data_IF_225063816724
#
_entry.id   IF_225063816724
#
_cell.length_a   1.000
_cell.length_b   1.000
_cell.length_c   1.000
_cell.angle_alpha   90.00
_cell.angle_beta   90.00
_cell.angle_gamma   90.00
#
_symmetry.space_group_name_H-M   'P 1'
#
loop_
_entity.id
_entity.type
_entity.pdbx_description
1 polymer ?
#
# COMPACT_ATOMS: atom_id res chain seq x y z
N UNK A 1 1.69 11.17 -10.59
CA UNK A 1 1.44 9.96 -11.09
C UNK A 1 -0.53 10.47 -10.88
N UNK A 2 -1.39 10.28 -11.81
CA UNK A 2 -2.78 9.86 -11.62
C UNK A 2 -3.37 8.86 -10.29
N UNK A 3 -3.01 7.96 -9.73
CA UNK A 3 -3.09 6.90 -8.85
C UNK A 3 -3.58 7.24 -8.11
N UNK A 4 -3.07 8.25 -7.35
CA UNK A 4 -3.83 8.86 -5.86
C UNK A 4 -4.67 9.60 -6.06
N UNK A 5 -4.97 10.07 -7.41
CA UNK A 5 -6.34 10.73 -7.63
C UNK A 5 -7.38 10.10 -7.77
N UNK A 6 -7.31 8.69 -8.39
CA UNK A 6 -8.39 7.99 -8.72
C UNK A 6 -8.65 6.85 -7.05
N UNK A 7 -7.92 6.97 -6.08
CA UNK A 7 -8.54 6.64 -4.84
C UNK A 7 -9.51 7.04 -4.51
N UNK A 8 -9.05 9.17 -4.59
CA UNK A 8 -10.45 9.78 -4.48
C UNK A 8 -11.95 9.38 -5.12
N UNK A 9 -11.89 8.93 -5.87
CA UNK A 9 -12.93 8.33 -6.90
C UNK A 9 -13.45 7.19 -6.69
N UNK A 10 -12.87 6.09 -5.96
CA UNK A 10 -13.40 4.46 -5.55
C UNK A 10 -13.62 5.24 -4.41
N UNK A 11 -13.05 6.24 -3.49
CA UNK A 11 -13.28 6.07 -2.02
C UNK A 11 -13.09 7.76 -1.50
N UNK A 12 -14.53 8.26 -1.72
CA UNK A 12 -15.16 9.75 -1.93
C UNK A 12 -14.90 10.17 -0.89
N UNK A 13 -14.55 9.74 0.41
CA UNK A 13 -14.66 10.28 1.79
C UNK A 13 -12.88 10.75 1.92
N UNK A 14 -12.12 10.46 0.41
CA UNK A 14 -10.64 10.64 -0.01
C UNK A 14 -10.32 11.80 -0.79
N UNK A 15 -11.39 11.87 -1.38
CA UNK A 15 -11.75 12.47 -2.67
C UNK A 15 -10.62 14.21 -2.60
N UNK A 16 -9.87 14.45 -3.20
CA UNK A 16 -8.81 16.24 -2.74
C UNK A 16 -7.82 15.54 -1.74
N UNK A 17 -7.69 14.64 -1.04
CA UNK A 17 -7.11 14.33 0.29
C UNK A 17 -5.39 13.84 0.16
N UNK A 18 -5.77 12.89 -0.90
CA UNK A 18 -4.66 11.95 -1.56
C UNK A 18 -3.84 12.87 -2.92
N UNK A 19 -2.28 13.40 -3.11
CA UNK A 19 -1.63 13.05 -3.79
C UNK A 19 -0.31 12.47 -4.11
N UNK A 20 0.12 12.70 -5.40
CA UNK A 20 1.51 11.82 -5.46
C UNK A 20 2.57 11.65 -6.86
N UNK A 21 3.63 11.41 -6.28
CA UNK A 21 4.48 11.31 -7.07
C UNK A 21 5.31 9.93 -7.66
N UNK A 22 5.78 9.94 -8.74
CA UNK A 22 6.40 8.23 -9.13
C UNK A 22 7.81 8.54 -9.66
N UNK A 23 8.82 7.69 -9.49
CA UNK A 23 10.34 8.04 -9.59
C UNK A 23 9.86 6.84 -10.61
N UNK A 24 10.93 6.41 -11.57
CA UNK A 24 11.38 5.19 -12.34
C UNK A 24 13.14 5.35 -11.88
N UNK A 25 13.21 3.76 -12.01
CA UNK A 25 14.41 3.18 -11.37
C UNK A 25 14.91 2.09 -12.29
N UNK A 26 16.21 1.36 -12.69
CA UNK A 26 16.24 0.80 -13.97
C UNK A 26 16.11 -0.56 -13.27
N UNK A 27 14.90 -0.66 -12.86
CA UNK A 27 14.20 -2.06 -12.38
C UNK A 27 13.56 -2.51 -13.57
N UNK A 28 13.44 -4.23 -13.74
CA UNK A 28 13.01 -4.40 -14.84
C UNK A 28 11.55 -5.08 -14.50
N UNK A 29 11.13 -5.07 -13.22
CA UNK A 29 9.75 -5.24 -13.01
C UNK A 29 9.68 -5.21 -11.19
N UNK A 30 8.14 -5.14 -10.76
CA UNK A 30 7.89 -5.05 -9.28
C UNK A 30 8.22 -3.48 -9.40
N UNK A 31 7.31 -2.39 -8.10
CA UNK A 31 7.20 -1.51 -7.76
C UNK A 31 6.66 -1.27 -6.07
N UNK A 32 6.83 -0.46 -6.14
CA UNK A 32 7.22 -0.31 -4.49
C UNK A 32 5.77 1.20 -4.11
N UNK A 33 4.77 0.55 -3.26
CA UNK A 33 4.10 2.35 -2.82
C UNK A 33 4.74 2.48 -1.43
N UNK A 34 5.07 3.84 -1.65
CA UNK A 34 5.33 4.14 0.21
C UNK A 34 4.30 5.46 0.02
N UNK A 35 3.78 5.35 1.13
CA UNK A 35 2.61 6.41 1.70
C UNK A 35 3.12 6.60 2.67
N UNK A 36 3.15 7.92 3.30
CA UNK A 36 3.24 8.66 4.23
C UNK A 36 1.39 9.52 4.46
N UNK A 37 0.90 9.50 5.76
CA UNK A 37 -0.79 10.11 5.57
C UNK A 37 -0.48 10.45 7.28
N UNK A 38 -1.32 11.39 7.24
CA UNK A 38 -1.55 11.91 8.40
C UNK A 38 -3.12 11.18 8.84
N UNK A 39 -3.22 10.21 10.77
CA UNK A 39 -3.66 9.52 10.38
C UNK A 39 -5.16 10.77 11.38
N UNK A 40 -6.50 10.41 11.78
CA UNK A 40 -7.48 11.63 12.22
C UNK A 40 -6.82 10.63 13.94
N UNK A 41 -6.48 9.58 14.14
CA UNK A 41 -6.37 8.91 15.56
C UNK A 41 -5.08 8.29 15.84
N UNK A 42 -4.50 8.74 16.78
CA UNK A 42 -2.98 8.64 16.60
C UNK A 42 -3.26 6.78 17.23
N UNK A 43 -1.71 6.01 16.09
CA UNK A 43 -1.72 4.83 15.96
C UNK A 43 -0.20 4.87 15.98
N UNK A 44 0.13 3.79 16.42
CA UNK A 44 1.62 3.12 16.81
C UNK A 44 1.86 2.33 15.55
N UNK A 45 3.21 2.10 15.34
CA UNK A 45 3.47 0.65 13.99
C UNK A 45 2.84 -0.25 14.38
N UNK A 46 2.79 -1.30 15.17
CA UNK A 46 1.97 -1.91 15.80
C UNK A 46 0.96 -2.26 15.69
N UNK A 47 0.29 -1.42 15.68
CA UNK A 47 -1.05 -1.45 15.81
C UNK A 47 -1.63 -1.44 13.87
N UNK A 48 -0.81 -0.77 13.64
CA UNK A 48 -0.93 -0.81 11.90
C UNK A 48 -0.69 -1.79 11.29
N UNK A 49 0.71 -2.61 11.69
CA UNK A 49 0.88 -3.88 11.21
C UNK A 49 -0.41 -5.01 11.65
N UNK A 50 -0.59 -4.98 12.79
CA UNK A 50 -1.70 -5.45 13.31
C UNK A 50 -3.27 -5.59 12.39
N UNK A 51 -3.53 -4.72 11.85
CA UNK A 51 -4.85 -4.00 11.28
C UNK A 51 -4.45 -4.85 9.90
N UNK A 52 -3.40 -4.43 9.13
CA UNK A 52 -3.04 -4.50 8.04
C UNK A 52 -2.91 -6.19 7.51
N UNK A 53 -2.01 -6.91 8.82
CA UNK A 53 -2.12 -8.31 8.68
C UNK A 53 -3.43 -9.31 8.66
N UNK A 54 -4.39 -8.46 9.63
CA UNK A 54 -5.62 -9.16 10.14
C UNK A 54 -6.57 -8.65 8.53
N UNK A 55 -6.61 -7.76 8.02
CA UNK A 55 -7.23 -7.65 6.92
C UNK A 55 -6.68 -8.53 5.16
N UNK A 56 -5.36 -8.73 5.67
CA UNK A 56 -4.73 -9.49 4.74
C UNK A 56 -5.38 -10.79 4.55
N UNK A 57 -4.96 -11.54 5.86
CA UNK A 57 -5.79 -12.66 5.98
C UNK A 57 -7.17 -12.59 6.30
N UNK A 58 -8.11 -11.78 6.50
CA UNK A 58 -9.38 -11.90 6.17
C UNK A 58 -10.27 -11.43 5.13
N UNK A 59 -10.94 -9.90 5.12
CA UNK A 59 -11.73 -9.61 4.40
C UNK A 59 -11.16 -9.56 2.53
N UNK A 60 -10.09 -9.15 3.01
CA UNK A 60 -8.61 -8.29 1.48
C UNK A 60 -7.84 -9.81 1.27
N UNK A 61 -8.36 -11.30 1.73
CA UNK A 61 -7.25 -12.60 1.24
C UNK A 61 -7.46 -12.68 -0.17
N UNK A 62 -6.30 -12.98 -0.89
CA UNK A 62 -5.99 -13.34 -2.26
C UNK A 62 -6.16 -11.54 -2.76
N UNK A 63 -6.27 -10.37 -2.35
CA UNK A 63 -6.06 -8.85 -2.91
C UNK A 63 -4.98 -8.25 -2.15
N UNK A 64 -4.66 -8.62 -0.57
CA UNK A 64 -3.47 -8.24 0.18
C UNK A 64 -2.82 -9.12 0.79
N UNK A 65 -2.13 -9.08 0.49
CA UNK A 65 -0.69 -9.74 0.86
C UNK A 65 0.00 -9.25 1.94
N UNK A 66 0.87 -10.16 2.89
CA UNK A 66 1.62 -9.26 4.18
C UNK A 66 3.12 -10.23 4.54
N UNK A 67 3.79 -9.76 4.80
CA UNK A 67 5.41 -10.68 5.07
C UNK A 67 6.04 -9.59 5.97
N UNK A 68 6.89 -10.38 6.99
CA UNK A 68 8.33 -9.83 7.98
C UNK A 68 9.13 -10.86 7.52
N UNK A 69 9.75 -10.98 6.29
CA UNK A 69 10.88 -11.82 5.99
C UNK A 69 11.81 -10.45 4.88
N UNK A 70 12.39 -10.61 5.92
CA UNK A 70 13.79 -9.56 4.70
C UNK A 70 13.64 -9.96 2.82
N UNK A 71 12.96 -9.55 2.13
CA UNK A 71 12.87 -9.62 0.76
C UNK A 71 12.96 -8.29 0.21
N UNK A 72 13.04 -8.72 -0.97
CA UNK A 72 13.45 -7.50 -2.20
C UNK A 72 12.62 -7.17 -3.28
N UNK A 73 12.98 -6.91 -4.22
CA UNK A 73 11.96 -6.73 -5.25
C UNK A 73 11.77 -7.95 -5.81
N UNK A 74 12.80 -8.52 -6.57
CA UNK A 74 12.87 -9.93 -7.16
C UNK A 74 11.82 -10.85 -6.62
N UNK A 75 11.58 -10.71 -5.41
CA UNK A 75 10.95 -12.12 -4.75
C UNK A 75 9.27 -11.92 -5.37
N UNK A 76 8.99 -10.83 -5.16
CA UNK A 76 7.58 -10.84 -5.91
C UNK A 76 7.31 -10.71 -7.21
N UNK A 77 8.43 -11.17 -8.01
CA UNK A 77 7.87 -11.22 -9.36
C UNK A 77 7.28 -12.70 -9.70
N UNK A 78 5.91 -12.24 -10.36
CA UNK A 78 5.07 -13.46 -10.52
C UNK A 78 3.46 -13.63 -8.88
N UNK A 79 3.75 -12.87 -8.13
CA UNK A 79 3.32 -12.66 -7.26
C UNK A 79 2.03 -12.10 -7.97
N UNK A 80 0.27 -13.11 -7.43
CA UNK A 80 -0.63 -12.82 -8.18
C UNK A 80 -2.04 -12.37 -6.99
#
# INVERSE_FOLDING_TARGET
TGAAKAVGKVLPELNGKLTGMAFRVPTVDVSVVDLTARLEKKATYEEIKVAIKAESEGALKGILGYTEDDVVSTDFIGDS
#
